data_IF_901025350620
#
_entry.id   IF_901025350620
#
_cell.length_a   1.000
_cell.length_b   1.000
_cell.length_c   1.000
_cell.angle_alpha   90.00
_cell.angle_beta   90.00
_cell.angle_gamma   90.00
#
_symmetry.space_group_name_H-M   'P 1'
#
loop_
_entity.id
_entity.type
_entity.pdbx_description
1 polymer ?
#
# COMPACT_ATOMS: atom_id res chain seq x y z
N UNK A 1 9.46 -28.29 -0.01
CA UNK A 1 8.87 -27.28 -0.35
C UNK A 1 9.43 -25.76 -1.26
N UNK A 2 8.69 -25.90 -2.20
CA UNK A 2 8.96 -24.34 -3.13
C UNK A 2 9.79 -22.91 -1.79
N UNK A 3 10.45 -22.63 -2.11
CA UNK A 3 11.17 -21.51 -1.29
C UNK A 3 9.91 -19.99 -1.39
N UNK A 4 8.84 -19.52 -1.46
CA UNK A 4 7.57 -18.58 -0.87
C UNK A 4 8.54 -17.34 -1.52
N UNK A 5 9.47 -16.87 0.01
CA UNK A 5 10.46 -16.33 0.26
C UNK A 5 11.57 -15.83 -1.11
N UNK A 6 11.45 -14.37 -1.22
CA UNK A 6 12.94 -14.07 -2.04
C UNK A 6 13.94 -13.96 -0.80
N UNK A 7 15.36 -13.37 -1.29
CA UNK A 7 16.49 -13.65 -0.31
C UNK A 7 16.33 -12.88 0.34
N UNK A 8 16.13 -11.47 0.31
CA UNK A 8 15.52 -10.26 0.91
C UNK A 8 14.63 -10.68 2.77
N UNK A 9 13.66 -11.06 1.88
CA UNK A 9 12.55 -11.64 3.01
C UNK A 9 13.27 -12.14 4.08
N UNK A 10 14.04 -13.27 3.30
CA UNK A 10 14.78 -14.41 4.61
C UNK A 10 15.72 -13.90 5.43
N UNK A 11 16.26 -12.93 4.46
CA UNK A 11 17.39 -11.98 5.52
C UNK A 11 17.37 -11.25 6.18
N UNK A 12 15.60 -10.88 5.99
CA UNK A 12 14.99 -10.12 7.27
C UNK A 12 14.32 -10.91 8.34
N UNK A 13 14.32 -11.71 7.91
CA UNK A 13 13.35 -12.71 9.06
C UNK A 13 14.50 -13.58 10.11
N UNK A 14 15.80 -13.73 9.13
CA UNK A 14 17.23 -14.36 9.94
C UNK A 14 17.39 -13.39 10.67
N UNK A 15 17.25 -12.07 10.37
CA UNK A 15 18.05 -10.95 11.18
C UNK A 15 17.35 -10.57 12.84
N UNK A 16 15.77 -10.76 12.12
CA UNK A 16 14.83 -10.59 13.30
C UNK A 16 13.96 -11.92 14.12
N UNK A 17 14.34 -12.85 13.82
CA UNK A 17 14.48 -14.47 14.39
C UNK A 17 12.84 -14.79 14.28
N UNK A 18 12.31 -14.16 13.40
CA UNK A 18 11.32 -14.50 12.96
C UNK A 18 11.42 -15.61 11.92
N UNK A 19 12.30 -16.48 11.40
CA UNK A 19 12.25 -17.56 10.50
C UNK A 19 11.62 -18.24 10.47
N UNK A 20 10.98 -19.13 11.65
CA UNK A 20 10.32 -20.42 11.98
C UNK A 20 8.98 -19.49 11.60
N UNK A 21 8.32 -18.89 12.22
CA UNK A 21 7.13 -18.00 12.14
C UNK A 21 6.75 -17.91 11.04
N UNK A 22 8.07 -17.00 10.10
CA UNK A 22 7.56 -17.17 8.55
C UNK A 22 6.94 -18.31 7.73
N UNK A 23 8.10 -19.25 8.49
CA UNK A 23 8.13 -20.32 7.73
C UNK A 23 6.79 -21.13 7.61
N UNK A 24 5.97 -21.19 8.76
CA UNK A 24 4.15 -21.23 8.67
C UNK A 24 3.49 -20.70 8.46
N UNK A 25 3.50 -19.01 8.21
CA UNK A 25 3.11 -18.29 7.50
C UNK A 25 3.04 -18.26 6.20
N UNK A 26 3.97 -18.72 5.59
CA UNK A 26 3.99 -18.91 4.14
C UNK A 26 3.15 -19.80 3.85
N UNK A 27 3.04 -20.58 4.14
CA UNK A 27 2.34 -21.78 3.61
C UNK A 27 0.76 -21.06 2.84
N UNK A 28 0.17 -19.82 3.45
CA UNK A 28 -0.92 -19.65 3.02
C UNK A 28 -0.59 -18.59 2.00
N UNK A 29 0.71 -18.41 1.22
CA UNK A 29 1.06 -17.52 -0.34
C UNK A 29 0.53 -18.77 -1.74
N UNK A 30 0.07 -18.15 -2.29
CA UNK A 30 -0.62 -18.88 -3.35
C UNK A 30 0.06 -18.03 -4.42
N UNK A 31 -0.06 -19.15 -5.88
CA UNK A 31 -0.29 -18.46 -6.85
C UNK A 31 -1.87 -18.16 -7.65
N UNK A 32 -2.71 -18.99 -6.74
CA UNK A 32 -4.26 -18.96 -7.27
C UNK A 32 -5.29 -18.28 -6.26
N UNK A 33 -5.93 -17.77 -6.61
CA UNK A 33 -6.99 -16.75 -5.36
C UNK A 33 -8.22 -18.31 -5.07
N UNK A 34 -8.52 -18.53 -3.74
CA UNK A 34 -9.32 -19.63 -3.45
C UNK A 34 -10.52 -18.58 -3.83
N UNK A 35 -12.07 -19.45 -3.83
CA UNK A 35 -13.21 -18.69 -4.13
C UNK A 35 -13.58 -17.89 -3.11
N UNK A 36 -13.39 -17.58 -2.28
CA UNK A 36 -13.27 -16.43 -0.67
C UNK A 36 -12.38 -15.25 -1.45
N UNK A 37 -11.57 -15.65 -1.78
CA UNK A 37 -11.01 -14.20 -1.99
C UNK A 37 -11.35 -13.91 -3.09
N UNK A 38 -11.80 -14.45 -4.62
CA UNK A 38 -12.43 -14.40 -5.68
C UNK A 38 -13.79 -13.43 -4.89
N UNK A 39 -14.56 -13.87 -4.27
CA UNK A 39 -15.65 -13.19 -4.01
C UNK A 39 -15.68 -11.92 -3.46
N UNK A 40 -14.31 -11.95 -2.26
CA UNK A 40 -14.16 -10.37 -1.53
C UNK A 40 -13.54 -9.63 -2.56
N UNK A 41 -12.85 -9.66 -3.16
CA UNK A 41 -11.77 -9.39 -4.58
C UNK A 41 -13.06 -8.35 -4.80
N UNK A 42 -13.81 -9.16 -5.65
CA UNK A 42 -15.15 -8.62 -6.58
C UNK A 42 -16.08 -7.44 -5.91
N UNK A 43 -16.16 -7.60 -4.76
CA UNK A 43 -17.34 -6.42 -3.97
C UNK A 43 -16.14 -4.98 -3.46
N UNK A 44 -14.96 -5.25 -3.64
CA UNK A 44 -14.13 -3.96 -3.17
C UNK A 44 -14.93 -3.01 -4.26
N UNK A 45 -14.91 -1.61 -3.71
CA UNK A 45 -14.82 -0.57 -4.48
C UNK A 45 -13.30 0.10 -4.31
N UNK A 46 -12.80 -0.17 -4.25
CA UNK A 46 -11.67 0.43 -4.15
C UNK A 46 -10.61 -0.51 -4.48
N UNK A 47 -8.83 -0.60 -5.32
CA UNK A 47 -7.41 -0.98 -4.77
C UNK A 47 -6.53 -0.15 -4.57
N UNK A 48 -5.55 -0.57 -3.64
CA UNK A 48 -4.48 -0.41 -3.65
C UNK A 48 -3.06 -1.01 -4.95
N UNK A 49 -2.94 -0.11 -5.51
CA UNK A 49 -1.24 -0.49 -6.61
C UNK A 49 -0.28 0.05 -6.30
N UNK A 50 0.36 -0.09 -6.61
CA UNK A 50 1.79 0.14 -6.30
C UNK A 50 2.52 -0.11 -8.34
N UNK A 51 3.56 0.82 -8.48
CA UNK A 51 4.00 0.94 -10.06
C UNK A 51 5.15 1.21 -10.00
N UNK A 52 6.10 1.14 -10.94
CA UNK A 52 7.15 1.48 -11.25
C UNK A 52 7.47 2.67 -12.14
N UNK A 53 8.18 3.78 -12.18
CA UNK A 53 8.31 4.68 -13.35
C UNK A 53 9.25 4.02 -14.42
N UNK A 54 9.89 4.95 -15.09
CA UNK A 54 10.82 5.05 -16.58
C UNK A 54 12.34 4.97 -15.72
N UNK A 55 11.82 6.17 -14.42
CA UNK A 55 13.32 6.42 -13.89
C UNK A 55 13.43 5.49 -12.93
N UNK A 56 12.85 3.98 -12.29
CA UNK A 56 12.93 3.46 -11.14
C UNK A 56 12.48 3.73 -10.05
N UNK A 57 11.74 5.00 -9.99
CA UNK A 57 10.79 5.75 -9.48
C UNK A 57 9.34 4.64 -7.97
N UNK A 58 9.32 4.25 -7.10
CA UNK A 58 8.36 3.74 -6.55
C UNK A 58 7.23 4.72 -6.41
N UNK A 59 5.86 3.91 -6.97
CA UNK A 59 4.41 4.55 -6.78
C UNK A 59 3.40 3.76 -6.02
N UNK A 60 2.72 4.04 -5.65
CA UNK A 60 1.62 3.93 -4.87
C UNK A 60 0.54 4.46 -5.00
N UNK A 61 -0.75 4.05 -5.39
CA UNK A 61 -1.65 4.65 -6.32
C UNK A 61 -3.31 3.99 -5.33
N UNK A 62 -4.34 4.77 -5.23
CA UNK A 62 -5.76 4.18 -5.54
C UNK A 62 -6.52 4.24 -6.66
N UNK A 63 -7.47 3.20 -6.96
CA UNK A 63 -8.19 3.32 -7.62
C UNK A 63 -9.59 3.23 -6.81
N UNK A 64 -10.47 3.94 -7.53
CA UNK A 64 -11.91 3.91 -6.75
C UNK A 64 -12.74 3.97 -7.79
N UNK A 65 -13.97 2.55 -7.82
CA UNK A 65 -14.81 2.62 -9.05
C UNK A 65 -16.15 2.24 -8.16
N UNK A 66 -17.23 1.75 -8.96
CA UNK A 66 -18.24 0.87 -9.02
C UNK A 66 -18.48 -0.02 -8.90
N UNK A 67 -19.49 -0.70 -7.72
CA UNK A 67 -19.57 -1.88 -7.83
C UNK A 67 -19.15 -2.79 -9.17
N UNK A 68 -18.37 -3.91 -8.85
CA UNK A 68 -18.11 -4.57 -10.01
C UNK A 68 -17.28 -3.69 -11.34
N UNK A 69 -16.34 -3.26 -10.97
CA UNK A 69 -15.55 -2.38 -11.49
C UNK A 69 -14.26 -2.95 -11.67
N UNK A 70 -14.09 -3.88 -10.45
CA UNK A 70 -13.34 -5.15 -10.12
C UNK A 70 -14.04 -6.48 -10.62
N UNK A 71 -13.37 -7.33 -11.64
CA UNK A 71 -13.87 -8.62 -12.01
C UNK A 71 -13.11 -9.64 -11.87
N UNK A 72 -13.37 -11.05 -11.28
CA UNK A 72 -11.72 -12.26 -11.62
C UNK A 72 -12.59 -13.12 -12.03
N UNK A 73 -12.96 -13.42 -13.68
CA UNK A 73 -12.93 -14.16 -14.06
C UNK A 73 -12.02 -15.81 -14.08
N UNK A 74 -11.38 -15.82 -13.67
CA UNK A 74 -10.13 -17.02 -13.36
C UNK A 74 -9.52 -16.72 -11.81
N UNK A 75 -9.06 -18.14 -11.22
CA UNK A 75 -8.33 -17.99 -9.93
C UNK A 75 -6.81 -17.29 -10.38
N UNK A 76 -6.74 -17.15 -11.22
CA UNK A 76 -5.51 -16.12 -11.70
C UNK A 76 -5.33 -15.03 -12.65
N UNK A 77 -6.97 -14.18 -12.57
CA UNK A 77 -6.73 -13.32 -13.49
C UNK A 77 -7.64 -12.05 -12.96
N UNK A 78 -7.78 -11.08 -12.63
CA UNK A 78 -8.26 -9.86 -11.78
C UNK A 78 -8.15 -9.17 -13.27
N UNK A 79 -9.52 -8.30 -13.55
CA UNK A 79 -9.99 -7.14 -14.42
C UNK A 79 -10.48 -6.13 -13.76
N UNK A 80 -9.93 -4.90 -13.98
CA UNK A 80 -10.51 -3.60 -13.57
C UNK A 80 -11.03 -3.26 -14.83
N UNK A 81 -12.21 -2.44 -14.83
CA UNK A 81 -13.04 -2.14 -15.46
C UNK A 81 -12.95 -0.18 -16.19
N UNK A 82 -11.94 0.01 -16.76
CA UNK A 82 -11.91 1.34 -16.79
C UNK A 82 -13.26 2.14 -16.57
N UNK A 83 -14.21 1.81 -17.07
CA UNK A 83 -15.04 2.41 -17.48
C UNK A 83 -16.13 2.52 -16.15
N UNK A 84 -15.88 1.89 -15.16
CA UNK A 84 -16.62 2.07 -14.21
C UNK A 84 -15.44 2.72 -12.81
N UNK A 85 -14.49 3.15 -13.18
CA UNK A 85 -13.28 3.57 -12.26
C UNK A 85 -13.69 5.08 -12.06
N UNK A 86 -13.77 5.66 -11.19
CA UNK A 86 -14.22 6.95 -10.67
C UNK A 86 -13.27 7.83 -9.51
N UNK A 87 -12.03 7.45 -9.68
CA UNK A 87 -10.71 7.96 -9.61
C UNK A 87 -10.19 8.19 -11.05
N UNK A 88 -9.33 10.02 -10.43
CA UNK A 88 -9.26 10.46 -12.01
C UNK A 88 -8.40 9.49 -12.96
N UNK A 89 -8.39 9.41 -13.88
CA UNK A 89 -7.65 8.73 -14.88
C UNK A 89 -5.53 9.45 -15.25
N UNK A 90 -5.61 10.65 -14.41
CA UNK A 90 -4.53 11.43 -14.50
C UNK A 90 -3.52 10.71 -13.54
N UNK A 91 -3.77 9.82 -12.42
CA UNK A 91 -2.95 9.02 -12.00
C UNK A 91 -1.67 8.87 -12.41
N UNK A 92 -0.61 8.88 -11.98
CA UNK A 92 0.54 8.50 -12.31
C UNK A 92 0.47 6.96 -12.76
N UNK A 93 -0.30 5.93 -11.98
CA UNK A 93 -0.68 4.49 -12.49
C UNK A 93 -0.64 4.29 -14.12
N UNK A 94 -1.69 5.35 -14.54
CA UNK A 94 -2.33 5.06 -15.93
C UNK A 94 -0.49 4.88 -16.83
N UNK A 95 0.49 5.97 -16.69
CA UNK A 95 1.05 6.46 -17.37
C UNK A 95 2.28 5.31 -16.78
N UNK A 96 2.35 4.54 -15.95
CA UNK A 96 3.64 3.51 -15.52
C UNK A 96 3.20 2.41 -15.94
N UNK A 97 1.99 1.80 -15.63
CA UNK A 97 1.43 0.62 -16.85
C UNK A 97 1.62 0.43 -17.93
N UNK A 98 1.80 1.66 -18.84
CA UNK A 98 2.01 1.26 -20.38
C UNK A 98 3.32 1.09 -20.61
N UNK A 99 4.53 1.25 -19.76
CA UNK A 99 5.51 0.87 -19.46
C UNK A 99 6.43 0.27 -18.94
N UNK A 100 5.90 -0.32 -17.53
CA UNK A 100 6.17 -1.48 -16.48
C UNK A 100 4.79 -1.79 -16.00
N UNK A 101 5.09 -3.75 -16.41
CA UNK A 101 3.65 -4.54 -16.59
C UNK A 101 3.59 -5.07 -15.00
N UNK A 102 4.98 -5.05 -13.80
CA UNK A 102 4.58 -5.69 -12.87
C UNK A 102 3.90 -4.73 -11.74
N UNK A 103 3.42 -5.52 -11.55
CA UNK A 103 1.93 -4.08 -10.51
C UNK A 103 2.11 -5.14 -9.02
N UNK A 104 2.23 -4.59 -7.69
CA UNK A 104 1.77 -5.00 -6.32
C UNK A 104 0.61 -4.34 -6.02
N UNK A 105 -0.75 -5.64 -5.99
CA UNK A 105 -1.96 -4.82 -5.43
C UNK A 105 -2.77 -5.25 -3.97
N UNK A 106 -3.10 -4.14 -3.54
CA UNK A 106 -3.77 -4.89 -1.99
C UNK A 106 -5.96 -4.41 -2.06
N UNK A 107 -6.22 -5.25 -1.83
CA UNK A 107 -7.41 -4.81 -1.92
C UNK A 107 -8.00 -4.83 -0.12
N UNK A 108 -8.77 -4.31 0.04
CA UNK A 108 -8.82 -3.94 1.44
C UNK A 108 -10.19 -3.83 2.06
N UNK A 109 -11.17 -4.56 2.79
CA UNK A 109 -12.34 -3.63 3.09
C UNK A 109 -12.14 -3.25 4.30
N UNK A 110 -12.17 -2.16 4.56
CA UNK A 110 -11.73 -0.76 6.02
C UNK A 110 -12.72 -1.41 7.15
N UNK A 111 -14.11 -1.57 6.89
CA UNK A 111 -14.78 -1.84 7.96
C UNK A 111 -14.60 -2.65 8.96
N UNK A 112 -14.40 -4.05 7.95
CA UNK A 112 -13.56 -5.35 8.76
C UNK A 112 -12.35 -5.52 9.16
N UNK A 113 -11.37 -4.72 8.25
CA UNK A 113 -10.25 -4.76 8.44
C UNK A 113 -9.56 -5.86 7.80
N UNK A 114 -10.06 -6.79 6.68
CA UNK A 114 -10.04 -8.09 5.93
C UNK A 114 -9.41 -7.18 4.77
N UNK A 115 -8.14 -8.05 4.21
CA UNK A 115 -7.35 -7.72 3.91
C UNK A 115 -6.78 -8.65 2.11
N UNK A 116 -6.39 -8.84 1.45
CA UNK A 116 -5.96 -9.93 0.11
C UNK A 116 -4.81 -8.75 0.08
N UNK A 117 -3.97 -9.55 -0.60
CA UNK A 117 -2.76 -8.99 -1.51
C UNK A 117 -2.88 -10.34 -2.88
N UNK A 118 -2.92 -9.43 -3.89
CA UNK A 118 -2.55 -10.30 -5.26
C UNK A 118 -1.26 -9.38 -6.47
N UNK A 119 -0.37 -9.88 -6.48
CA UNK A 119 0.80 -9.21 -6.52
C UNK A 119 1.21 -10.22 -8.38
N UNK A 120 1.28 -9.34 -9.51
CA UNK A 120 1.26 -10.23 -10.94
C UNK A 120 1.95 -9.24 -12.01
N UNK A 121 1.42 -9.50 -13.31
CA UNK A 121 1.74 -8.50 -14.10
C UNK A 121 0.21 -8.11 -14.83
N UNK A 122 0.66 -6.67 -15.39
CA UNK A 122 -0.65 -6.27 -15.67
C UNK A 122 -0.67 -5.67 -17.72
N UNK A 123 -1.64 -5.95 -17.84
CA UNK A 123 -1.71 -5.87 -19.70
C UNK A 123 -3.03 -4.26 -19.59
N UNK A 124 -2.76 -3.57 -20.32
CA UNK A 124 -3.86 -2.39 -20.85
C UNK A 124 -4.52 -2.31 -22.02
N UNK A 125 -6.08 -3.16 -22.54
CA UNK A 125 -6.31 -3.35 -23.56
C UNK A 125 -7.80 -2.93 -23.25
N UNK A 126 -8.26 -1.99 -24.20
CA UNK A 126 -9.72 -2.06 -24.87
C UNK A 126 -10.50 -1.53 -23.37
N UNK A 127 -10.13 -0.37 -22.69
CA UNK A 127 -10.57 0.23 -21.21
C UNK A 127 -10.81 -1.15 -20.60
N UNK A 128 -9.90 -1.81 -20.51
CA UNK A 128 -9.86 -2.77 -19.30
C UNK A 128 -8.19 -3.20 -19.05
N UNK A 129 -8.36 -2.98 -17.83
CA UNK A 129 -6.60 -3.11 -17.36
C UNK A 129 -6.51 -4.77 -16.50
N UNK A 130 -5.99 -5.73 -17.32
CA UNK A 130 -6.08 -6.89 -17.21
C UNK A 130 -4.69 -7.39 -16.27
N UNK A 131 -4.88 -8.02 -14.56
CA UNK A 131 -4.19 -8.77 -13.61
C UNK A 131 -3.67 -10.65 -13.65
N UNK A 132 -2.66 -10.52 -14.41
CA UNK A 132 -2.56 -11.66 -14.35
C UNK A 132 -1.81 -12.22 -12.76
N UNK A 133 -2.06 -12.88 -11.94
CA UNK A 133 -1.51 -13.48 -10.78
C UNK A 133 -0.54 -14.03 -11.01
N UNK A 134 0.54 -13.93 -9.83
CA UNK A 134 2.09 -14.56 -9.82
C UNK A 134 2.03 -14.69 -8.19
N UNK A 135 1.30 -14.27 -7.60
CA UNK A 135 1.67 -14.22 -5.98
C UNK A 135 0.67 -13.71 -5.68
N UNK A 136 -0.74 -14.27 -4.52
CA UNK A 136 -1.71 -14.05 -3.81
C UNK A 136 -1.49 -14.42 -2.39
N UNK A 137 -1.85 -13.65 -1.23
CA UNK A 137 -2.62 -14.04 0.24
C UNK A 137 -3.42 -13.35 1.09
N UNK A 138 -4.08 -13.66 1.77
CA UNK A 138 -4.51 -12.65 3.02
C UNK A 138 -3.36 -12.32 4.06
N UNK A 139 -3.75 -11.42 4.44
CA UNK A 139 -2.83 -10.11 5.44
C UNK A 139 -3.56 -10.53 6.97
N UNK A 140 -2.55 -10.10 7.90
CA UNK A 140 -3.18 -9.91 9.26
C UNK A 140 -3.99 -8.81 9.20
N UNK A 141 -5.66 -8.55 10.21
CA UNK A 141 -5.65 -7.29 10.46
C UNK A 141 -5.44 -6.15 11.24
N UNK A 142 -4.30 -6.67 11.98
CA UNK A 142 -3.68 -5.60 12.46
C UNK A 142 -3.24 -4.44 12.21
N UNK A 143 -3.57 -3.28 12.89
CA UNK A 143 -3.04 -1.95 13.07
C UNK A 143 -4.38 -1.36 11.88
N UNK A 144 -5.11 -2.05 11.18
CA UNK A 144 -6.20 -0.95 9.83
C UNK A 144 -6.97 -0.16 10.90
N UNK A 145 -7.30 1.41 10.89
CA UNK A 145 -8.07 1.88 11.13
C UNK A 145 -9.57 1.78 10.59
N UNK A 146 -10.59 0.99 11.47
CA UNK A 146 -12.32 1.27 10.75
C UNK A 146 -12.58 1.76 9.97
N UNK A 147 -13.14 2.55 9.01
CA UNK A 147 -13.91 3.56 8.15
C UNK A 147 -14.76 2.74 7.27
N UNK A 148 -15.77 3.56 7.76
CA UNK A 148 -16.83 2.62 6.50
C UNK A 148 -17.27 3.78 4.94
N UNK A 149 -17.14 3.30 4.34
CA UNK A 149 -16.72 3.99 3.00
C UNK A 149 -18.07 3.18 2.07
N UNK A 150 -18.68 4.10 1.44
CA UNK A 150 -19.35 3.88 0.17
C UNK A 150 -19.45 5.16 -0.91
N UNK A 151 -20.31 4.49 -1.66
CA UNK A 151 -19.88 5.56 -3.06
C UNK A 151 -20.84 6.53 -3.31
N UNK A 152 -20.69 7.75 -3.48
CA UNK A 152 -22.20 8.83 -3.27
C UNK A 152 -23.07 8.22 -4.49
N UNK A 153 -24.07 8.58 -4.37
CA UNK A 153 -25.45 8.60 -5.34
C UNK A 153 -25.51 9.21 -6.54
N UNK A 154 -24.95 10.45 -5.87
CA UNK A 154 -24.68 11.53 -7.07
C UNK A 154 -23.25 11.35 -7.61
N UNK A 155 -22.72 12.02 -8.56
CA UNK A 155 -20.92 12.31 -9.02
C UNK A 155 -21.32 13.17 -9.55
N UNK A 156 -20.21 14.41 -9.12
CA UNK A 156 -19.94 15.70 -10.02
C UNK A 156 -18.58 14.79 -10.55
N UNK A 157 -18.30 15.48 -11.84
CA UNK A 157 -17.44 15.53 -12.65
C UNK A 157 -16.44 16.25 -11.87
N UNK A 158 -15.18 15.60 -11.54
CA UNK A 158 -13.48 15.66 -10.98
C UNK A 158 -13.15 16.96 -12.12
N UNK A 159 -12.58 18.01 -11.12
CA UNK A 159 -11.15 18.60 -11.89
C UNK A 159 -10.27 18.30 -10.83
N UNK A 160 -9.60 17.45 -11.26
CA UNK A 160 -8.36 17.08 -10.95
C UNK A 160 -7.23 18.23 -10.83
N UNK A 161 -6.58 19.03 -9.39
CA UNK A 161 -5.45 19.37 -9.05
C UNK A 161 -4.43 18.60 -9.10
N UNK A 162 -3.20 18.80 -10.47
CA UNK A 162 -1.61 17.97 -9.81
C UNK A 162 -1.16 19.37 -9.28
N UNK A 163 -0.61 18.49 -8.48
CA UNK A 163 0.69 19.90 -7.91
C UNK A 163 2.11 18.67 -7.50
N UNK A 164 3.27 19.01 -7.94
CA UNK A 164 4.53 18.05 -7.93
C UNK A 164 5.16 18.97 -7.66
N UNK A 165 6.09 18.76 -6.42
CA UNK A 165 7.12 18.60 -6.13
C UNK A 165 8.62 17.78 -5.37
N UNK A 166 9.57 18.46 -4.89
CA UNK A 166 10.24 17.49 -4.07
C UNK A 166 10.54 17.76 -2.66
N UNK A 167 10.73 19.14 -2.41
CA UNK A 167 10.58 19.19 -0.69
C UNK A 167 9.28 19.10 -0.38
N UNK A 168 8.89 18.69 0.77
CA UNK A 168 7.83 18.75 1.16
C UNK A 168 7.16 19.95 1.95
N UNK A 169 6.18 20.74 1.39
CA UNK A 169 5.63 22.04 2.10
C UNK A 169 5.22 21.65 3.32
N UNK A 170 4.77 22.58 4.29
CA UNK A 170 4.59 22.91 5.14
C UNK A 170 2.73 22.12 5.43
N UNK A 171 2.02 22.08 4.37
CA UNK A 171 0.91 21.66 4.51
C UNK A 171 1.15 20.38 3.51
N UNK A 172 1.42 20.21 3.44
CA UNK A 172 2.10 18.08 3.09
C UNK A 172 2.72 17.59 4.05
N UNK A 173 3.52 18.71 5.47
CA UNK A 173 3.86 18.04 6.27
C UNK A 173 2.74 17.42 7.61
N UNK A 174 1.73 18.58 7.50
CA UNK A 174 1.44 19.02 8.51
C UNK A 174 0.22 17.48 7.68
N UNK A 175 -0.06 17.05 6.95
CA UNK A 175 -0.80 16.09 6.44
C UNK A 175 -0.40 14.78 6.95
N UNK A 176 0.64 14.69 6.65
CA UNK A 176 1.53 13.13 6.64
C UNK A 176 1.81 13.44 8.79
N UNK A 177 2.08 14.57 9.23
CA UNK A 177 2.21 14.06 10.93
C UNK A 177 1.03 14.28 11.46
N UNK A 178 0.02 14.03 10.91
CA UNK A 178 -1.39 13.97 11.77
C UNK A 178 -2.20 12.53 10.76
N UNK A 179 -1.98 11.97 9.68
CA UNK A 179 -1.95 10.67 9.39
C UNK A 179 -2.20 9.19 10.56
N UNK A 180 -3.14 8.86 10.20
CA UNK A 180 -3.13 7.52 11.23
C UNK A 180 -3.55 6.43 10.19
N UNK A 181 -2.73 6.51 8.89
CA UNK A 181 -2.66 5.17 7.93
C UNK A 181 -1.85 5.88 6.74
N UNK A 182 -0.92 4.91 5.89
CA UNK A 182 -1.24 5.01 4.84
C UNK A 182 -0.51 3.63 3.60
N UNK A 183 -0.51 3.89 2.53
CA UNK A 183 0.14 2.44 1.75
C UNK A 183 1.27 2.72 1.31
N UNK A 184 2.15 1.07 1.08
CA UNK A 184 3.72 1.70 0.50
C UNK A 184 3.76 0.81 -0.25
N UNK A 185 4.83 1.19 -1.38
CA UNK A 185 4.84 0.62 -2.86
C UNK A 185 6.03 0.20 -2.55
N UNK A 186 6.37 -1.04 -2.58
CA UNK A 186 8.06 -1.79 -2.34
C UNK A 186 8.08 -2.34 -3.84
N UNK A 187 9.71 -2.72 -4.32
CA UNK A 187 9.71 -3.80 -5.09
C UNK A 187 11.06 -4.79 -4.56
N UNK A 188 11.47 -6.25 -4.93
CA UNK A 188 12.48 -6.88 -4.85
C UNK A 188 13.24 -6.29 -6.01
N UNK A 189 14.32 -6.95 -5.99
CA UNK A 189 15.78 -7.35 -6.87
C UNK A 189 15.45 -7.97 -8.13
N UNK A 190 13.98 -8.74 -8.40
CA UNK A 190 12.84 -9.01 -10.13
C UNK A 190 12.38 -8.41 -10.36
N UNK A 191 12.01 -6.84 -9.52
CA UNK A 191 11.29 -5.84 -10.04
C UNK A 191 9.60 -6.40 -9.76
N UNK A 192 9.48 -7.33 -8.81
CA UNK A 192 8.10 -7.66 -8.47
C UNK A 192 7.89 -6.68 -7.40
N UNK A 193 6.69 -6.06 -7.59
CA UNK A 193 6.08 -4.73 -6.58
C UNK A 193 4.88 -5.57 -5.85
N UNK A 194 5.00 -4.74 -4.57
CA UNK A 194 4.07 -4.94 -3.66
C UNK A 194 3.43 -3.93 -3.10
N UNK A 195 2.42 -3.98 -2.31
CA UNK A 195 1.72 -3.34 -1.79
C UNK A 195 1.19 -3.41 -0.18
N UNK A 196 1.34 -2.60 0.55
CA UNK A 196 1.15 -3.05 2.20
C UNK A 196 0.74 -1.75 2.44
N UNK A 197 -0.27 -1.59 3.49
CA UNK A 197 -1.30 -0.91 4.97
C UNK A 197 -0.14 -0.56 5.57
N UNK A 198 -0.23 0.37 6.01
CA UNK A 198 0.24 1.02 7.49
C UNK A 198 -0.62 1.88 8.16
N UNK A 199 -0.31 1.30 9.34
CA UNK A 199 -1.14 2.25 10.13
C UNK A 199 -0.76 2.45 11.85
N UNK A 200 -1.32 3.37 12.17
CA UNK A 200 -1.22 3.63 13.73
C UNK A 200 -1.70 4.62 14.18
N UNK A 201 -1.60 5.31 15.99
CA UNK A 201 -2.60 6.14 16.21
C UNK A 201 -2.23 7.32 15.30
N UNK A 202 -2.86 8.68 15.52
CA UNK A 202 -2.49 9.60 14.83
C UNK A 202 -1.13 10.60 14.90
N UNK A 203 -0.67 10.29 14.41
CA UNK A 203 0.75 11.02 14.22
C UNK A 203 1.86 9.85 14.61
N UNK A 204 1.44 8.88 14.20
CA UNK A 204 2.38 7.70 14.24
C UNK A 204 3.76 7.60 13.61
N UNK A 205 3.90 8.92 12.68
CA UNK A 205 4.73 9.17 11.94
C UNK A 205 5.26 10.57 12.73
N UNK A 206 6.70 10.54 12.55
CA UNK A 206 7.57 11.22 13.19
C UNK A 206 8.47 12.01 11.71
N UNK A 207 8.10 13.36 11.30
CA UNK A 207 9.44 14.24 10.63
C UNK A 207 10.29 14.99 11.73
N UNK A 208 11.57 14.36 11.31
CA UNK A 208 12.36 14.39 11.80
C UNK A 208 12.93 15.90 11.19
N UNK A 209 13.94 16.65 12.13
CA UNK A 209 14.24 17.99 11.52
C UNK A 209 15.04 18.17 10.57
N UNK A 210 15.88 17.28 9.84
CA UNK A 210 16.49 17.10 8.59
C UNK A 210 15.13 16.55 7.46
N UNK A 211 14.30 16.51 8.02
CA UNK A 211 12.75 16.26 6.57
C UNK A 211 12.65 14.97 6.66
N UNK A 212 13.28 13.99 7.35
CA UNK A 212 13.25 12.28 6.97
C UNK A 212 11.63 12.20 7.92
N UNK A 213 11.09 11.18 7.22
CA UNK A 213 9.53 10.44 8.00
C UNK A 213 10.97 9.36 8.45
N UNK A 214 10.08 9.23 9.98
CA UNK A 214 10.75 8.21 11.07
C UNK A 214 9.37 7.69 11.17
N UNK A 215 9.22 6.56 11.00
CA UNK A 215 8.13 5.58 10.89
C UNK A 215 8.31 4.07 11.75
N UNK A 216 7.45 3.68 12.78
CA UNK A 216 7.55 2.47 13.65
C UNK A 216 7.16 1.26 12.66
N UNK A 217 7.71 0.04 13.15
CA UNK A 217 7.21 -1.23 12.45
C UNK A 217 7.27 -1.88 13.84
N UNK A 218 5.51 -2.06 13.49
CA UNK A 218 4.64 -2.96 14.49
C UNK A 218 4.60 -4.94 14.16
N UNK A 219 4.61 -5.58 15.30
CA UNK A 219 4.68 -6.39 14.79
C UNK A 219 3.41 -7.55 13.79
N UNK A 220 3.80 -8.01 12.82
CA UNK A 220 3.16 -8.52 11.92
C UNK A 220 3.22 -9.77 11.55
N UNK A 221 3.22 -10.37 10.76
CA UNK A 221 2.74 -11.57 10.09
C UNK A 221 4.05 -12.29 9.80
N UNK A 222 5.08 -11.89 9.72
CA UNK A 222 6.59 -12.39 10.05
C UNK A 222 6.85 -12.68 8.35
N UNK A 223 6.12 -12.25 7.30
CA UNK A 223 6.13 -12.53 5.84
C UNK A 223 7.58 -11.09 5.83
N UNK A 224 7.46 -10.17 6.58
CA UNK A 224 8.09 -8.65 5.92
C UNK A 224 8.05 -8.45 4.96
N UNK A 225 7.78 -8.77 3.68
CA UNK A 225 7.50 -8.31 2.83
C UNK A 225 7.72 -6.68 1.98
N UNK A 226 7.30 -5.71 3.01
CA UNK A 226 8.31 -4.52 2.84
C UNK A 226 9.57 -4.54 2.98
N UNK A 227 10.00 -4.93 4.57
CA UNK A 227 11.11 -5.23 4.43
C UNK A 227 12.32 -5.90 3.65
N UNK A 228 11.69 -7.04 3.32
CA UNK A 228 12.44 -7.72 2.09
C UNK A 228 12.71 -7.54 0.98
N UNK A 229 11.99 -6.68 0.36
CA UNK A 229 11.85 -5.46 -0.64
C UNK A 229 12.91 -4.42 -0.69
N UNK A 230 12.25 -3.98 0.60
CA UNK A 230 13.76 -2.50 1.00
C UNK A 230 15.06 -2.80 1.26
N UNK A 231 15.41 -4.34 1.60
CA UNK A 231 16.91 -4.70 1.50
C UNK A 231 17.27 -5.05 0.23
N UNK A 232 16.46 -5.56 -0.51
CA UNK A 232 17.20 -5.94 -1.90
C UNK A 232 17.10 -4.68 -2.79
N UNK A 233 16.08 -3.68 -2.44
CA UNK A 233 15.77 -2.40 -3.10
C UNK A 233 15.70 -1.14 -2.27
N UNK A 234 16.13 -0.30 -1.96
CA UNK A 234 15.23 1.01 -0.83
C UNK A 234 15.01 2.01 -1.13
N UNK A 235 14.23 1.91 -2.84
CA UNK A 235 13.65 2.65 -3.34
C UNK A 235 12.15 2.27 -2.49
N UNK A 236 10.96 3.42 -2.31
CA UNK A 236 9.61 2.78 -2.02
C UNK A 236 8.79 4.33 -2.30
N UNK A 237 7.33 3.74 -2.66
CA UNK A 237 6.48 4.88 -2.67
C UNK A 237 5.50 4.87 -1.27
N UNK A 238 5.08 6.16 -0.87
CA UNK A 238 3.81 6.41 -0.26
C UNK A 238 2.97 6.81 -0.64
N UNK A 239 1.31 6.56 -0.26
CA UNK A 239 0.30 7.16 -0.44
C UNK A 239 -0.25 7.49 1.02
N UNK A 240 -0.75 8.66 0.64
CA UNK A 240 -1.50 8.99 2.15
C UNK A 240 -3.28 9.53 1.11
N UNK A 241 -3.77 8.95 1.82
CA UNK A 241 -5.38 9.09 1.28
C UNK A 241 -6.28 10.68 2.14
N UNK A 242 -6.71 11.04 1.87
CA UNK A 242 -7.97 12.03 2.52
C UNK A 242 -9.01 11.68 1.77
N UNK A 243 -9.74 10.90 2.44
CA UNK A 243 -11.07 9.97 1.84
C UNK A 243 -12.45 11.18 1.99
N UNK A 244 -11.97 11.82 3.00
CA UNK A 244 -13.34 13.18 2.98
C UNK A 244 -13.09 14.12 2.03
N UNK A 245 -11.30 14.38 1.80
CA UNK A 245 -11.34 15.68 0.91
C UNK A 245 -11.40 15.12 -1.23
N UNK A 246 -11.50 13.78 -0.72
CA UNK A 246 -11.12 13.19 -1.70
C UNK A 246 -10.05 13.60 -2.59
N UNK A 247 -8.13 13.72 -1.56
CA UNK A 247 -7.51 13.66 -2.04
C UNK A 247 -6.39 12.94 -1.63
N UNK A 248 -5.38 12.95 -2.88
CA UNK A 248 -4.11 11.83 -2.20
C UNK A 248 -2.86 12.43 -2.25
N UNK A 249 -2.12 11.65 -1.75
CA UNK A 249 -0.71 12.73 -1.39
C UNK A 249 0.48 11.21 -1.49
N UNK A 250 1.23 11.28 -2.98
CA UNK A 250 2.10 10.05 -3.70
C UNK A 250 3.57 10.74 -3.04
N UNK A 251 4.42 9.60 -2.68
CA UNK A 251 5.30 10.03 -2.18
C UNK A 251 6.69 8.61 -3.38
N UNK A 252 7.84 9.75 -3.47
CA UNK A 252 8.61 8.66 -3.87
C UNK A 252 9.90 9.16 -3.33
N UNK A 253 10.82 7.81 -2.48
CA UNK A 253 11.95 8.37 -2.11
C UNK A 253 12.57 6.45 -2.00
N UNK A 254 13.64 6.91 -0.85
CA UNK A 254 14.63 5.87 -0.44
C UNK A 254 14.65 5.50 0.96
N UNK A 255 14.56 4.40 1.05
CA UNK A 255 14.55 3.97 2.64
C UNK A 255 15.69 3.39 3.35
N UNK A 256 16.02 3.91 4.51
CA UNK A 256 16.74 3.30 5.41
C UNK A 256 16.32 2.54 6.78
N UNK A 257 16.81 1.10 7.36
CA UNK A 257 16.62 0.58 8.15
C UNK A 257 17.20 1.08 9.61
N UNK A 258 16.26 1.77 10.80
CA UNK A 258 16.80 2.51 12.03
C UNK A 258 16.25 0.93 12.90
N UNK A 259 16.96 0.15 13.08
CA UNK A 259 16.08 -0.85 14.45
C UNK A 259 17.13 -0.92 15.20
N UNK A 260 16.75 -2.19 16.72
CA UNK A 260 17.22 -1.72 17.71
C UNK A 260 17.14 -0.29 18.43
N UNK A 261 16.14 0.27 18.04
CA UNK A 261 16.01 1.31 19.38
C UNK A 261 15.57 0.81 20.06
N UNK A 262 16.03 1.05 21.84
CA UNK A 262 15.96 0.79 22.85
C UNK A 262 15.54 1.75 24.05
N UNK A 263 15.37 2.57 23.55
CA UNK A 263 14.69 4.06 24.56
C UNK A 263 13.34 3.67 25.05
N UNK A 264 12.64 3.56 26.55
CA UNK A 264 11.25 3.69 26.81
C UNK A 264 10.26 4.31 26.03
N UNK A 265 10.65 5.43 25.22
CA UNK A 265 9.59 6.11 24.37
C UNK A 265 9.96 5.41 23.25
N UNK A 266 10.51 4.87 22.28
CA UNK A 266 10.89 4.38 20.92
C UNK A 266 9.89 3.22 21.53
N UNK A 267 10.02 2.28 22.50
CA UNK A 267 9.88 1.21 22.64
C UNK A 267 7.95 1.04 22.35
N UNK A 268 7.38 2.05 23.14
CA UNK A 268 6.02 2.53 23.07
C UNK A 268 5.51 2.85 21.56
N UNK A 269 6.25 3.85 21.63
CA UNK A 269 6.24 3.59 19.98
C UNK A 269 6.19 2.86 18.91
N UNK A 270 6.53 1.74 19.14
CA UNK A 270 6.74 0.61 18.18
C UNK A 270 6.40 -0.46 18.74
N UNK A 271 5.39 -0.24 19.45
CA UNK A 271 4.63 -1.47 20.48
C UNK A 271 5.64 -2.59 20.24
N UNK A 272 7.02 -2.62 20.84
CA UNK A 272 8.15 -3.09 21.72
C UNK A 272 8.78 -3.64 20.78
N UNK A 273 8.85 -3.17 19.35
CA UNK A 273 9.66 -3.84 18.80
C UNK A 273 10.97 -3.10 18.53
N UNK A 274 11.10 -2.13 18.92
CA UNK A 274 12.86 -1.07 18.56
C UNK A 274 13.29 -0.61 17.16
N UNK A 275 11.71 -1.15 16.21
CA UNK A 275 11.95 -1.09 14.96
C UNK A 275 11.59 0.16 14.34
N UNK A 276 12.16 0.61 13.78
CA UNK A 276 11.97 2.08 13.11
C UNK A 276 12.43 1.97 11.30
N UNK A 277 11.87 2.65 10.50
CA UNK A 277 12.52 3.25 8.92
C UNK A 277 12.30 4.81 9.48
N UNK A 278 13.23 4.89 8.34
CA UNK A 278 13.56 6.45 7.68
C UNK A 278 13.16 6.31 6.32
N UNK A 279 12.17 7.05 5.77
CA UNK A 279 12.16 7.46 4.65
C UNK A 279 12.75 8.91 3.99
N UNK A 280 13.64 8.87 3.28
CA UNK A 280 13.94 10.30 2.26
C UNK A 280 12.96 10.68 1.29
N UNK A 281 12.07 11.53 1.31
CA UNK A 281 11.09 11.69 0.08
C UNK A 281 12.13 12.85 -1.20
N UNK A 282 12.47 11.89 -2.23
CA UNK A 282 12.78 12.55 -3.30
C UNK A 282 12.44 13.02 -4.19
N UNK A 283 10.96 12.87 -4.51
CA UNK A 283 9.63 13.83 -4.69
C UNK A 283 8.22 13.35 -4.40
N UNK A 284 7.24 14.19 -4.68
CA UNK A 284 5.74 14.00 -4.43
C UNK A 284 4.87 14.90 -5.17
N UNK A 285 3.61 14.07 -5.36
CA UNK A 285 2.08 14.33 -6.23
C UNK A 285 1.45 14.43 -4.89
N UNK A 286 0.83 15.66 -5.24
CA UNK A 286 -0.42 16.01 -4.48
C UNK A 286 -1.17 15.92 -5.54
N UNK A 287 -2.72 15.05 -5.43
CA UNK A 287 -3.83 15.30 -6.43
C UNK A 287 -5.09 15.78 -5.69
N UNK A 288 -5.22 17.14 -5.99
CA UNK A 288 -6.89 17.41 -5.24
C UNK A 288 -8.01 16.90 -6.12
N UNK A 289 -9.60 16.26 -5.76
CA UNK A 289 -10.28 15.94 -6.14
C UNK A 289 -9.68 14.58 -7.12
N UNK A 290 -8.92 13.90 -6.42
CA UNK A 290 -8.86 12.25 -7.03
C UNK A 290 -9.73 11.61 -7.32
N UNK A 291 -10.68 11.92 -6.19
CA UNK A 291 -11.95 10.64 -6.12
C UNK A 291 -12.82 11.53 -5.12
N UNK A 292 -13.90 10.77 -5.52
CA UNK A 292 -15.14 10.77 -4.42
C UNK A 292 -15.83 9.75 -3.68
N UNK A 293 -15.77 9.81 -2.45
CA UNK A 293 -16.73 8.78 -1.43
C UNK A 293 -17.08 8.94 -0.47
N UNK A 294 -17.98 8.64 -0.01
CA UNK A 294 -18.48 8.74 1.07
C UNK A 294 -17.72 8.20 2.42
N UNK A 295 -17.78 8.66 3.01
CA UNK A 295 -17.03 8.32 3.75
C UNK A 295 -16.61 8.46 5.28
N UNK A 296 -16.87 7.83 6.73
CA UNK A 296 -16.68 8.12 7.99
C UNK A 296 -16.00 7.83 8.79
N UNK A 297 -15.21 7.53 10.07
CA UNK A 297 -14.30 7.17 10.69
C UNK A 297 -15.47 6.69 11.62
N UNK A 298 -14.81 5.40 11.85
CA UNK A 298 -14.98 4.26 12.97
C UNK A 298 -14.49 3.86 13.96
N UNK A 299 -13.62 3.30 14.17
CA UNK A 299 -12.51 3.42 15.29
C UNK A 299 -11.00 3.08 15.40
N UNK A 300 -10.00 3.44 15.79
CA UNK A 300 -8.70 3.01 15.43
C UNK A 300 -8.79 1.40 16.09
N UNK A 301 -7.65 0.65 15.16
CA UNK A 301 -7.40 -0.63 15.51
C UNK A 301 -7.06 -0.85 17.10
N UNK A 302 -7.59 -1.79 17.68
CA UNK A 302 -7.47 -2.47 18.77
C UNK A 302 -5.70 -2.46 19.04
N UNK A 303 -4.70 -3.16 18.41
CA UNK A 303 -3.43 -2.99 18.20
C UNK A 303 -2.85 -2.03 18.37
N UNK A 304 -3.47 -0.63 17.72
CA UNK A 304 -2.07 0.48 18.06
C UNK A 304 -1.67 0.35 19.15
N UNK A 305 -0.18 0.61 19.56
CA UNK A 305 0.14 1.30 20.51
C UNK A 305 -0.12 2.07 21.69
#
# INVERSE_FOLDING_TARGET
MENVYHNGEKAIQELLGESENAARFGRGIKSTLTGKAMHFIQKQLLALVSTTDEKEQLWASILVGDLGFIKVPTAQKIVFNEKLIRSTLTDIFYQNIEKKQEIGTLFVELHTRRRYRANGKVTRKNGKIELAIEQMYANCPKFIQRNDLSLPKETVALQPKVIKGKDLAETTKKWISQANAFFVATKNAANQTDTSYRGGNDGFIEILPNGLLRIPDYPGNSHFSTFGNIYENPNAGLLFVDFEKGSTLQLTGKVAFNFNQKSVADMAKSADTGRFWLFETKAWILTENHHQVDWSFMDYSPYNP
#
